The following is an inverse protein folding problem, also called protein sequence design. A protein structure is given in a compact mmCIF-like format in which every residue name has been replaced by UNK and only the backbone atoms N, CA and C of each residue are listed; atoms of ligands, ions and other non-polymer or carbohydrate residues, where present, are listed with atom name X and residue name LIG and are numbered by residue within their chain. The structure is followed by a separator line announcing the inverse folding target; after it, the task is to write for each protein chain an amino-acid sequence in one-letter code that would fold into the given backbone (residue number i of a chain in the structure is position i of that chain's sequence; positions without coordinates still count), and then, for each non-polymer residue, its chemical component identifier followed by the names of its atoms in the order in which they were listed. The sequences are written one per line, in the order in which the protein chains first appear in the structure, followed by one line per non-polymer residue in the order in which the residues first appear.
data_IF_784896238371
#
_entry.id   IF_784896238371
#
_cell.length_a   1.000
_cell.length_b   1.000
_cell.length_c   1.000
_cell.angle_alpha   90.00
_cell.angle_beta   90.00
_cell.angle_gamma   90.00
#
_symmetry.space_group_name_H-M   'P 1'
#
loop_
_entity.id
_entity.type
_entity.pdbx_description
1 polymer ?
#
# COMPACT_ATOMS: atom_id res chain seq x y z
N UNK A 1 5.43 -24.02 -4.81
CA UNK A 1 6.00 -24.07 -4.64
C UNK A 1 6.88 -22.55 -4.97
N UNK A 2 7.72 -22.98 -6.52
CA UNK A 2 8.27 -21.54 -6.61
C UNK A 2 7.71 -20.18 -6.92
N UNK A 3 6.54 -20.21 -7.48
CA UNK A 3 5.57 -19.31 -8.22
C UNK A 3 5.28 -18.67 -6.74
N UNK A 4 4.29 -19.54 -5.52
CA UNK A 4 3.93 -18.95 -4.61
C UNK A 4 4.90 -18.36 -3.57
N UNK A 5 5.87 -18.41 -3.91
CA UNK A 5 7.39 -17.65 -3.27
C UNK A 5 7.33 -16.43 -3.57
N UNK A 6 7.75 -16.81 -5.37
CA UNK A 6 7.86 -15.56 -5.98
C UNK A 6 6.43 -14.70 -6.05
N UNK A 7 5.48 -14.45 -6.08
CA UNK A 7 4.22 -13.88 -5.47
C UNK A 7 4.01 -13.54 -4.47
N UNK A 8 4.66 -14.35 -3.09
CA UNK A 8 4.74 -13.77 -1.76
C UNK A 8 5.74 -12.51 -1.88
N UNK A 9 7.22 -12.80 -2.02
CA UNK A 9 8.49 -11.87 -2.27
C UNK A 9 7.67 -10.73 -2.89
N UNK A 10 7.06 -10.78 -3.98
CA UNK A 10 6.20 -9.62 -5.09
C UNK A 10 5.45 -8.71 -4.04
N UNK A 11 4.77 -9.02 -3.05
CA UNK A 11 3.88 -8.37 -2.56
C UNK A 11 4.34 -7.99 -1.12
N UNK A 12 5.38 -8.71 -0.50
CA UNK A 12 5.96 -7.90 0.40
C UNK A 12 7.06 -6.25 -0.01
N UNK A 13 7.69 -6.76 -1.39
CA UNK A 13 8.40 -6.02 -1.99
C UNK A 13 7.43 -4.77 -2.73
N UNK A 14 6.43 -4.91 -2.89
CA UNK A 14 5.14 -3.72 -3.51
C UNK A 14 4.72 -3.20 -2.02
N UNK A 15 4.82 -3.78 -0.91
CA UNK A 15 4.55 -2.88 0.21
C UNK A 15 5.54 -1.81 0.56
N UNK A 16 6.25 -2.73 0.66
CA UNK A 16 7.96 -1.94 1.23
C UNK A 16 8.16 -0.85 -0.02
N UNK A 17 7.93 -0.87 -1.05
CA UNK A 17 8.07 0.07 -2.48
C UNK A 17 6.94 1.13 -2.37
N UNK A 18 6.03 1.09 -1.79
CA UNK A 18 4.75 1.98 -1.39
C UNK A 18 4.92 2.57 0.08
N UNK A 19 5.50 1.90 0.86
CA UNK A 19 6.03 2.81 2.18
C UNK A 19 6.94 3.72 1.30
N UNK A 20 7.96 3.35 0.72
CA UNK A 20 9.15 4.22 0.66
C UNK A 20 8.72 5.35 -0.53
N UNK A 21 7.86 4.71 -1.54
CA UNK A 21 7.26 6.39 -2.15
C UNK A 21 6.41 6.77 -1.61
N UNK A 22 5.49 6.83 -0.33
CA UNK A 22 5.04 7.99 0.18
C UNK A 22 5.63 8.23 1.46
N UNK A 23 6.73 7.66 1.93
CA UNK A 23 7.60 8.60 3.02
C UNK A 23 8.21 9.56 2.50
N UNK A 24 8.76 9.27 1.11
CA UNK A 24 9.56 10.69 0.07
C UNK A 24 9.11 11.90 0.44
N UNK A 25 7.74 12.34 -0.04
CA UNK A 25 7.06 13.28 0.23
C UNK A 25 7.04 13.98 1.59
N UNK A 26 6.74 12.93 2.46
CA UNK A 26 7.25 13.56 4.08
C UNK A 26 8.14 13.86 4.26
N UNK A 27 9.45 13.47 3.63
CA UNK A 27 10.66 13.75 4.22
C UNK A 27 11.24 15.50 3.41
N UNK A 28 10.73 15.70 1.84
CA UNK A 28 10.34 16.68 1.11
C UNK A 28 9.54 17.88 2.13
N UNK A 29 8.61 17.41 2.53
CA UNK A 29 8.06 18.64 3.52
C UNK A 29 8.45 19.18 5.01
N UNK A 30 9.85 18.40 5.40
CA UNK A 30 10.46 18.73 6.42
C UNK A 30 9.90 18.23 7.48
N UNK A 31 9.27 16.86 7.83
CA UNK A 31 8.67 16.09 8.61
C UNK A 31 9.56 15.21 9.68
N UNK A 32 9.79 15.37 10.40
CA UNK A 32 10.61 14.19 11.06
C UNK A 32 11.13 12.67 10.56
N UNK A 33 11.88 12.45 10.26
CA UNK A 33 12.09 11.42 9.50
C UNK A 33 11.29 10.12 10.35
N UNK A 34 11.84 9.60 11.14
CA UNK A 34 10.72 8.82 12.14
C UNK A 34 9.51 8.73 12.14
N UNK A 35 8.92 9.97 12.49
CA UNK A 35 7.52 9.91 12.89
C UNK A 35 6.51 10.09 11.26
N UNK A 36 7.14 9.98 10.14
CA UNK A 36 6.76 10.42 9.13
C UNK A 36 6.74 8.78 8.68
N UNK A 37 7.55 7.64 8.70
CA UNK A 37 7.85 6.50 8.80
C UNK A 37 6.89 6.00 9.64
N UNK A 38 6.76 6.25 10.89
CA UNK A 38 5.66 5.48 11.71
C UNK A 38 4.03 6.04 10.83
N UNK A 39 3.88 7.12 10.14
CA UNK A 39 2.39 7.66 10.29
C UNK A 39 1.68 6.48 8.46
N UNK A 40 3.48 6.71 7.31
CA UNK A 40 3.11 5.66 6.29
C UNK A 40 2.92 4.46 6.55
N UNK A 41 3.37 4.20 7.51
CA UNK A 41 3.71 2.51 7.90
C UNK A 41 2.35 2.12 8.82
N UNK A 42 2.26 3.29 9.49
CA UNK A 42 0.52 3.04 10.40
C UNK A 42 -0.70 3.05 8.90
N UNK A 43 -0.36 4.02 8.21
CA UNK A 43 -1.77 4.15 7.34
C UNK A 43 -1.96 2.87 6.51
N UNK A 44 -0.57 2.74 5.86
CA UNK A 44 -0.43 1.67 5.16
C UNK A 44 -0.86 -0.18 5.80
N UNK A 45 -0.53 -0.23 7.20
CA UNK A 45 -0.95 -1.40 7.85
C UNK A 45 -2.38 -1.06 8.55
N UNK A 46 -3.13 -0.19 8.12
CA UNK A 46 -4.14 0.35 8.76
C UNK A 46 -4.58 -0.10 10.40
N UNK A 47 -3.70 0.40 10.85
CA UNK A 47 -3.33 0.30 12.93
C UNK A 47 -4.13 1.62 12.98
N UNK A 48 -4.03 2.87 12.41
CA UNK A 48 -5.19 3.85 13.13
C UNK A 48 -3.59 4.76 14.26
N UNK A 49 -2.68 4.22 14.40
CA UNK A 49 -1.66 4.93 15.03
C UNK A 49 -1.25 6.11 14.77
N UNK A 50 -0.93 7.21 15.42
CA UNK A 50 -0.49 8.70 14.33
C UNK A 50 0.91 8.89 15.98
N UNK A 51 1.64 9.00 15.24
CA UNK A 51 2.37 10.13 16.30
C UNK A 51 2.79 11.25 16.04
N UNK A 52 1.52 11.83 15.85
CA UNK A 52 1.48 13.40 15.86
C UNK A 52 1.81 14.32 14.86
N UNK A 53 1.86 13.54 14.02
CA UNK A 53 1.83 14.24 11.79
C UNK A 53 1.04 14.48 11.49
N UNK A 54 -0.20 13.18 12.26
CA UNK A 54 -1.45 13.80 11.38
C UNK A 54 -2.08 15.12 11.94
N UNK A 55 -1.96 16.29 11.76
CA UNK A 55 -2.79 17.21 12.10
C UNK A 55 -3.69 18.32 11.09
N UNK A 56 -4.64 18.52 11.52
CA UNK A 56 -5.75 19.38 10.85
C UNK A 56 -4.97 20.13 9.87
N UNK A 57 -3.41 20.66 10.37
CA UNK A 57 -2.94 22.03 9.61
C UNK A 57 -2.00 21.31 8.59
N UNK A 58 -2.24 19.51 8.38
CA UNK A 58 -0.70 19.25 7.57
C UNK A 58 -1.86 19.23 5.87
N UNK A 59 -0.46 19.59 5.14
CA UNK A 59 -0.85 19.84 3.48
C UNK A 59 -1.64 19.05 3.30
N UNK A 60 -2.84 19.54 2.36
CA UNK A 60 -3.84 18.46 1.82
C UNK A 60 -3.27 17.86 0.77
N UNK A 61 -2.01 17.57 -0.28
CA UNK A 61 -1.04 16.76 -0.73
C UNK A 61 -1.27 15.77 0.34
N UNK A 62 -0.47 15.83 1.74
CA UNK A 62 0.41 14.84 2.00
C UNK A 62 -1.05 14.05 3.08
N UNK A 63 -1.85 14.88 3.13
CA UNK A 63 -3.62 13.88 3.37
C UNK A 63 -3.77 13.39 2.85
N UNK A 64 -3.76 13.44 1.37
CA UNK A 64 -4.17 12.32 0.02
C UNK A 64 -3.16 11.39 0.25
N UNK A 65 -2.03 11.55 0.40
CA UNK A 65 -1.11 10.62 0.55
C UNK A 65 -1.46 9.28 1.26
N UNK A 66 -1.68 9.57 2.66
CA UNK A 66 -2.51 8.83 3.86
C UNK A 66 -3.68 8.21 3.58
N UNK A 67 -4.43 9.04 2.86
CA UNK A 67 -5.73 8.21 2.54
C UNK A 67 -5.41 7.62 1.25
N UNK A 68 -4.52 7.41 0.41
CA UNK A 68 -4.01 6.55 -0.70
C UNK A 68 -3.62 5.18 0.23
N UNK A 69 -2.77 5.47 1.10
CA UNK A 69 -2.16 4.76 2.02
C UNK A 69 -3.19 4.21 2.37
N UNK A 70 -3.71 4.28 3.51
CA UNK A 70 -5.34 3.62 3.68
C UNK A 70 -5.99 2.74 3.17
N UNK A 71 -5.94 3.18 1.79
CA UNK A 71 -6.69 2.47 0.91
C UNK A 71 -5.75 1.79 0.29
N UNK A 72 -4.88 2.22 0.45
CA UNK A 72 -3.80 0.59 -0.43
C UNK A 72 -3.39 -0.25 0.25
N UNK A 73 -3.16 -0.18 1.85
CA UNK A 73 -3.36 -1.29 3.20
C UNK A 73 -4.67 -1.69 3.33
N UNK A 74 -5.69 -1.05 3.24
CA UNK A 74 -6.90 -1.93 3.15
C UNK A 74 -7.14 -2.80 2.16
N UNK A 75 -6.90 -2.67 0.92
CA UNK A 75 -7.13 -3.16 -0.11
C UNK A 75 -6.26 -4.85 -0.62
N UNK A 76 -5.39 -5.17 0.38
CA UNK A 76 -3.92 -5.76 0.37
C UNK A 76 -4.26 -7.25 1.17
N UNK A 77 -4.65 -8.01 0.31
CA UNK A 77 -4.00 -9.45 0.38
C UNK A 77 -4.67 -10.19 -0.78
N UNK A 78 -6.02 -10.28 -1.28
CA UNK A 78 -6.73 -10.73 -2.31
C UNK A 78 -6.82 -10.23 -3.70
N UNK A 79 -6.60 -8.92 -3.05
CA UNK A 79 -6.42 -7.81 -4.57
C UNK A 79 -5.36 -7.92 -5.76
N UNK A 80 -4.75 -8.03 -5.10
CA UNK A 80 -3.04 -8.18 -5.47
C UNK A 80 -3.50 -9.80 -6.56
N UNK A 81 -3.30 -10.49 -5.40
CA UNK A 81 -3.20 -12.08 -6.00
C UNK A 81 -4.72 -12.36 -6.68
N UNK A 82 -5.29 -11.59 -7.13
CA UNK A 82 -6.02 -11.88 -8.51
C UNK A 82 -5.38 -10.69 -9.26
N UNK A 83 -5.08 -9.99 -9.46
CA UNK A 83 -4.41 -8.93 -10.48
C UNK A 83 -3.47 -9.57 -10.94
N UNK A 84 -2.53 -10.31 -10.04
CA UNK A 84 -1.50 -10.92 -10.64
C UNK A 84 -1.60 -11.98 -11.49
N UNK A 85 -2.92 -12.73 -11.18
CA UNK A 85 -3.17 -14.04 -11.57
C UNK A 85 -4.00 -13.85 -12.99
N UNK A 86 -3.59 -13.66 -14.68
CA UNK A 86 -3.93 -13.63 -15.49
C UNK A 86 -5.12 -14.48 -15.82
N UNK A 87 -5.16 -15.61 -15.46
CA UNK A 87 -5.84 -16.41 -15.17
C UNK A 87 -7.50 -16.22 -15.00
N UNK A 88 -7.80 -15.85 -13.82
CA UNK A 88 -8.91 -15.09 -13.07
C UNK A 88 -9.94 -14.70 -13.83
N UNK A 89 -9.43 -13.63 -14.91
CA UNK A 89 -9.74 -12.44 -15.74
C UNK A 89 -10.50 -12.65 -17.24
N UNK A 90 -9.95 -14.19 -17.52
CA UNK A 90 -10.40 -14.77 -18.79
C UNK A 90 -10.96 -15.42 -17.85
N UNK A 91 -12.58 -15.25 -17.75
CA UNK A 91 -13.88 -16.33 -17.50
C UNK A 91 -13.44 -16.90 -18.77
N UNK A 92 -13.28 -18.29 -18.62
CA UNK A 92 -13.74 -19.14 -19.41
C UNK A 92 -15.37 -19.47 -19.29
N UNK A 93 -15.98 -19.09 -20.55
CA UNK A 93 -16.86 -19.67 -21.18
C UNK A 93 -16.32 -20.60 -21.30
N UNK A 94 -17.28 -21.86 -21.00
CA UNK A 94 -17.35 -23.14 -21.28
C UNK A 94 -18.27 -22.82 -22.51
N UNK A 95 -17.83 -23.09 -23.61
CA UNK A 95 -18.71 -23.71 -24.86
C UNK A 95 -18.71 -25.04 -25.02
N UNK A 96 -19.74 -25.47 -24.03
CA UNK A 96 -19.77 -26.92 -24.56
C UNK A 96 -20.33 -26.75 -26.05
N UNK A 97 -19.34 -27.60 -26.54
CA UNK A 97 -19.89 -28.20 -27.76
C UNK A 97 -18.80 -29.35 -28.07
#
# INVERSE_FOLDING_TARGET
ESREIEAAVGIVAAFGLAALLSWLPFLLAGIAPLAALFEVTSALATCGLSAGVTAPDLHPALKLVLCLDMLMGRLEIIALLVLVYPRTWLGRHSEEQ
#
